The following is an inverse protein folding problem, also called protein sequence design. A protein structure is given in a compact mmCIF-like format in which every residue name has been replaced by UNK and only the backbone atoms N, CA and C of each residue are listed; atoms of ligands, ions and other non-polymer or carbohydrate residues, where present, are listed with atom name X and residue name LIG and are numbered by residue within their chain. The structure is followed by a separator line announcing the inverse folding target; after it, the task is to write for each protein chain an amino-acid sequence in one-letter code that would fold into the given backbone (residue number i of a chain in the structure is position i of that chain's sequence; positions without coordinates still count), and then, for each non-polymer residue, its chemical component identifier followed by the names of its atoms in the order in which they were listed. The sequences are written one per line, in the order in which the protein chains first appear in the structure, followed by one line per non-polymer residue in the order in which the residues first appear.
data_IF_524292514102
#
_entry.id   IF_524292514102
#
_cell.length_a   1.000
_cell.length_b   1.000
_cell.length_c   1.000
_cell.angle_alpha   90.00
_cell.angle_beta   90.00
_cell.angle_gamma   90.00
#
_symmetry.space_group_name_H-M   'P 1'
#
loop_
_entity.id
_entity.type
_entity.pdbx_description
1 polymer ?
#
# COMPACT_ATOMS: atom_id res chain seq x y z
N UNK A 1 46.14 -15.59 64.16
CA UNK A 1 44.87 -15.00 64.29
C UNK A 1 44.98 -13.85 63.07
N UNK A 2 45.46 -13.53 62.22
CA UNK A 2 45.51 -12.61 60.80
C UNK A 2 44.81 -12.84 59.89
N UNK A 3 44.99 -14.53 59.72
CA UNK A 3 44.16 -15.38 58.84
C UNK A 3 42.79 -15.44 58.93
N UNK A 4 42.23 -15.35 60.21
CA UNK A 4 40.98 -15.42 60.50
C UNK A 4 40.25 -14.24 60.52
N UNK A 5 40.10 -13.02 60.85
CA UNK A 5 40.14 -11.56 60.28
C UNK A 5 40.07 -11.75 58.89
N UNK A 6 40.82 -12.01 58.37
CA UNK A 6 40.89 -12.00 56.52
C UNK A 6 39.70 -12.80 55.80
N UNK A 7 39.39 -13.93 56.70
CA UNK A 7 38.30 -14.78 56.22
C UNK A 7 37.45 -13.88 56.70
N UNK A 8 36.88 -13.13 57.37
CA UNK A 8 35.61 -12.54 57.98
C UNK A 8 35.50 -11.24 56.99
N UNK A 9 36.24 -10.99 56.53
CA UNK A 9 36.09 -9.73 55.87
C UNK A 9 35.84 -9.83 54.64
N UNK A 10 36.37 -11.41 54.31
CA UNK A 10 36.42 -11.88 52.61
C UNK A 10 34.60 -12.47 52.66
N UNK A 11 34.05 -13.17 53.91
CA UNK A 11 32.96 -13.82 54.01
C UNK A 11 31.61 -12.48 53.50
N UNK A 12 31.98 -11.05 54.33
CA UNK A 12 31.19 -9.73 54.40
C UNK A 12 31.30 -9.36 52.97
N UNK A 13 32.09 -9.57 52.47
CA UNK A 13 32.76 -9.02 50.72
C UNK A 13 31.37 -10.04 49.74
N UNK A 14 31.70 -11.08 50.03
CA UNK A 14 30.79 -12.12 49.51
C UNK A 14 29.36 -12.25 49.82
N UNK A 15 28.76 -12.26 50.86
CA UNK A 15 27.54 -11.40 51.43
C UNK A 15 27.03 -9.93 50.74
N UNK A 16 27.52 -9.02 50.70
CA UNK A 16 27.55 -7.80 50.09
C UNK A 16 27.57 -7.98 48.77
N UNK A 17 28.81 -9.10 47.86
CA UNK A 17 28.36 -9.06 46.23
C UNK A 17 27.14 -9.97 45.92
N UNK A 18 26.67 -10.89 46.27
CA UNK A 18 25.46 -11.13 46.65
C UNK A 18 24.11 -10.42 46.59
N UNK A 19 24.11 -9.99 47.74
CA UNK A 19 22.95 -8.53 47.56
C UNK A 19 23.19 -7.86 46.35
N UNK A 20 24.09 -7.49 45.73
CA UNK A 20 24.26 -6.66 45.20
C UNK A 20 23.81 -7.03 43.64
N UNK A 21 24.34 -8.67 43.65
CA UNK A 21 24.00 -9.24 42.44
C UNK A 21 22.24 -9.94 42.40
N UNK A 22 21.79 -10.00 43.61
CA UNK A 22 20.20 -10.22 43.90
C UNK A 22 19.66 -8.96 43.44
N UNK A 23 20.39 -8.01 43.77
CA UNK A 23 19.23 -6.14 43.20
C UNK A 23 19.17 -6.09 42.23
N UNK A 24 20.45 -7.03 41.15
CA UNK A 24 20.89 -6.11 39.78
C UNK A 24 19.80 -7.45 39.16
N UNK A 25 19.74 -8.48 39.95
CA UNK A 25 18.64 -9.83 39.08
C UNK A 25 17.55 -9.10 39.13
N UNK A 26 16.76 -8.71 40.31
CA UNK A 26 15.40 -7.90 40.65
C UNK A 26 14.87 -6.80 39.58
N UNK A 27 16.11 -5.69 39.47
CA UNK A 27 15.90 -4.42 38.67
C UNK A 27 15.99 -4.98 37.18
N UNK A 28 16.54 -6.10 36.45
CA UNK A 28 16.72 -6.30 35.43
C UNK A 28 15.07 -7.64 35.04
N UNK A 29 14.80 -8.03 36.37
CA UNK A 29 13.49 -8.43 36.08
C UNK A 29 12.11 -7.46 35.99
N UNK A 30 12.24 -6.60 36.47
CA UNK A 30 11.67 -5.36 36.36
C UNK A 30 11.25 -4.81 35.53
N UNK A 31 12.43 -4.42 35.14
CA UNK A 31 12.66 -3.81 33.42
C UNK A 31 12.45 -4.67 32.16
N UNK A 32 12.67 -5.98 32.18
CA UNK A 32 12.05 -7.29 31.30
C UNK A 32 10.51 -6.72 31.18
N UNK A 33 10.16 -6.91 32.53
CA UNK A 33 8.66 -7.30 33.37
C UNK A 33 7.82 -5.99 32.47
N UNK A 34 8.45 -4.93 32.75
CA UNK A 34 7.95 -3.40 32.25
C UNK A 34 7.90 -3.55 30.77
N UNK A 35 9.04 -3.78 29.82
CA UNK A 35 9.22 -3.39 28.51
C UNK A 35 8.10 -4.89 28.36
N UNK A 36 7.64 -5.84 28.68
CA UNK A 36 6.68 -6.69 28.26
C UNK A 36 5.31 -6.34 28.21
N UNK A 37 5.02 -6.03 29.29
CA UNK A 37 4.00 -5.33 29.54
C UNK A 37 3.65 -3.56 28.91
N UNK A 38 4.29 -2.83 28.04
CA UNK A 38 4.29 -1.79 27.47
C UNK A 38 4.30 -2.26 26.14
N UNK A 39 5.03 -3.57 25.24
CA UNK A 39 4.74 -3.92 24.31
C UNK A 39 3.25 -4.93 24.28
N UNK A 40 2.69 -5.60 25.11
CA UNK A 40 1.72 -5.98 25.04
C UNK A 40 0.63 -4.77 25.23
N UNK A 41 0.72 -4.02 26.14
CA UNK A 41 -0.17 -2.69 25.15
C UNK A 41 -0.54 -2.47 24.18
N UNK A 42 1.23 -1.93 23.88
CA UNK A 42 1.62 -1.50 22.22
C UNK A 42 0.41 -1.95 21.11
N UNK A 43 0.81 -3.98 21.50
CA UNK A 43 -0.57 -4.84 20.37
C UNK A 43 -1.55 -4.85 20.76
N UNK A 44 -1.86 -4.15 22.08
CA UNK A 44 -3.68 -4.36 21.91
C UNK A 44 -4.03 -3.52 21.69
N UNK A 45 -3.31 -1.95 21.67
CA UNK A 45 -3.87 -0.63 20.97
C UNK A 45 -3.62 -0.81 19.89
N UNK A 46 -2.84 -1.34 19.54
CA UNK A 46 -2.88 -1.99 17.64
C UNK A 46 -4.23 -2.38 17.11
N UNK A 47 -4.30 -3.32 17.60
CA UNK A 47 -5.66 -4.47 17.41
C UNK A 47 -6.60 -3.70 17.43
N UNK A 48 -7.34 -2.80 18.89
CA UNK A 48 -8.40 -2.12 19.00
C UNK A 48 -8.09 -1.14 17.76
N UNK A 49 -7.38 -0.58 17.23
CA UNK A 49 -7.33 0.51 16.05
C UNK A 49 -7.97 -0.21 15.36
N UNK A 50 -7.40 -1.14 14.49
CA UNK A 50 -7.75 -1.95 13.45
C UNK A 50 -9.39 -2.50 13.86
N UNK A 51 -9.60 -3.14 14.50
CA UNK A 51 -10.95 -3.39 14.97
C UNK A 51 -11.99 -1.88 15.15
N UNK A 52 -11.71 -0.60 15.20
CA UNK A 52 -11.90 0.37 15.19
C UNK A 52 -12.60 0.75 13.91
N UNK A 53 -11.16 1.02 12.99
CA UNK A 53 -11.50 1.28 11.62
C UNK A 53 -12.86 -0.13 10.62
N UNK A 54 -12.77 -1.34 11.14
CA UNK A 54 -12.91 -2.25 10.46
C UNK A 54 -15.04 -2.12 10.68
N UNK A 55 -15.01 -1.71 11.73
CA UNK A 55 -16.43 -1.37 12.23
C UNK A 55 -17.14 0.15 11.88
N UNK A 56 -16.05 1.10 11.86
CA UNK A 56 -16.68 2.52 10.53
C UNK A 56 -17.68 2.13 9.33
N UNK A 57 -18.40 2.70 9.49
CA UNK A 57 -19.42 2.95 8.22
C UNK A 57 -19.37 4.28 7.59
N UNK A 58 -17.94 4.62 7.60
CA UNK A 58 -18.25 6.41 7.26
C UNK A 58 -17.83 6.19 5.69
N UNK A 59 -17.80 7.35 4.70
CA UNK A 59 -17.37 7.47 3.54
C UNK A 59 -16.27 6.87 3.36
N UNK A 60 -16.18 6.15 1.97
CA UNK A 60 -14.73 5.06 1.03
C UNK A 60 -13.80 6.22 1.96
N UNK A 61 -13.60 7.32 1.60
CA UNK A 61 -12.27 8.29 1.14
C UNK A 61 -11.80 8.30 2.54
N UNK A 62 -12.66 8.85 3.81
CA UNK A 62 -12.53 9.00 5.23
C UNK A 62 -11.67 7.27 5.98
N UNK A 63 -12.82 6.43 5.51
CA UNK A 63 -11.89 5.58 5.42
C UNK A 63 -10.23 4.88 5.13
N UNK A 64 -9.99 5.33 3.86
CA UNK A 64 -8.97 5.33 3.39
C UNK A 64 -7.78 6.11 4.47
N UNK A 65 -7.82 7.37 4.51
CA UNK A 65 -7.55 8.48 5.19
C UNK A 65 -7.05 8.07 6.81
N UNK A 66 -7.68 7.28 7.17
CA UNK A 66 -7.65 7.06 8.85
C UNK A 66 -6.90 5.60 8.79
N UNK A 67 -7.14 4.67 7.56
CA UNK A 67 -5.99 3.81 7.19
C UNK A 67 -4.72 4.19 7.24
N UNK A 68 -4.58 5.04 6.62
CA UNK A 68 -3.02 5.72 6.36
C UNK A 68 -2.38 6.35 7.59
N UNK A 69 -3.25 7.34 8.63
CA UNK A 69 -2.55 7.56 10.09
C UNK A 69 -2.73 6.56 10.73
N UNK A 70 -3.65 5.29 10.89
CA UNK A 70 -3.70 4.27 11.69
C UNK A 70 -2.19 3.81 11.33
N UNK A 71 -1.83 3.37 10.02
CA UNK A 71 -0.67 2.87 9.23
C UNK A 71 0.46 4.07 9.93
N UNK A 72 0.91 5.18 10.04
CA UNK A 72 1.73 6.16 10.35
C UNK A 72 2.00 6.35 11.82
N UNK A 73 0.91 5.86 12.19
CA UNK A 73 0.90 6.26 14.09
C UNK A 73 1.59 5.13 14.66
N UNK A 74 0.96 3.53 13.71
CA UNK A 74 1.37 2.47 14.87
C UNK A 74 2.71 1.82 14.16
N UNK A 75 2.83 1.86 13.17
CA UNK A 75 4.34 1.28 11.75
C UNK A 75 5.59 2.40 12.20
N UNK A 76 6.66 2.12 11.97
CA UNK A 76 7.95 2.98 12.22
C UNK A 76 8.56 2.44 10.46
N UNK A 77 7.31 3.99 9.78
CA UNK A 77 7.58 3.57 8.60
C UNK A 77 7.62 5.06 8.02
N UNK A 78 8.55 5.27 6.61
CA UNK A 78 8.74 7.18 6.57
C UNK A 78 7.41 7.55 5.61
N UNK A 79 6.61 6.43 5.31
CA UNK A 79 5.72 6.90 4.75
C UNK A 79 4.31 6.10 3.91
N UNK A 80 3.46 6.21 3.82
CA UNK A 80 1.80 5.53 3.70
C UNK A 80 1.22 6.27 2.77
N UNK A 81 0.44 5.16 1.69
CA UNK A 81 -0.51 5.85 0.46
C UNK A 81 -1.46 4.36 0.44
N UNK A 82 -2.22 4.82 -0.05
CA UNK A 82 -3.60 4.05 -0.58
C UNK A 82 -3.26 4.30 -1.89
N UNK A 83 -3.74 3.51 -2.97
CA UNK A 83 -4.22 3.47 -4.24
C UNK A 83 -5.60 2.55 -4.50
N UNK A 84 -6.67 2.87 -5.40
CA UNK A 84 -7.82 2.74 -6.19
C UNK A 84 -7.16 2.02 -7.40
N UNK A 85 -7.79 0.94 -7.48
CA UNK A 85 -7.51 0.41 -8.67
C UNK A 85 -8.93 0.68 -10.12
N UNK A 86 -8.59 1.24 -10.87
CA UNK A 86 -9.46 2.38 -11.68
C UNK A 86 -9.64 1.50 -12.78
N UNK A 87 -10.34 1.86 -13.54
CA UNK A 87 -10.27 1.39 -15.10
C UNK A 87 -10.01 2.85 -15.71
N UNK A 88 -9.51 2.47 -17.27
CA UNK A 88 -9.01 3.84 -18.05
C UNK A 88 -11.14 4.02 -18.79
N UNK A 89 -11.49 5.03 -17.95
CA UNK A 89 -12.64 5.80 -18.56
C UNK A 89 -12.23 6.26 -20.01
N UNK A 90 -12.70 5.87 -21.15
CA UNK A 90 -12.58 6.33 -22.64
C UNK A 90 -12.96 8.33 -22.66
N UNK A 91 -11.82 8.40 -22.32
CA UNK A 91 -11.93 10.66 -22.25
C UNK A 91 -10.84 11.08 -21.48
N UNK A 92 -9.96 10.12 -20.71
CA UNK A 92 -9.18 10.58 -19.89
C UNK A 92 -7.40 10.36 -20.75
N UNK A 93 -7.10 11.38 -22.10
CA UNK A 93 -5.75 10.57 -22.27
C UNK A 93 -4.33 11.48 -21.79
N UNK A 94 -4.59 12.00 -20.59
CA UNK A 94 -3.20 13.22 -20.23
C UNK A 94 -2.82 12.79 -19.52
N UNK A 95 -2.27 11.79 -18.31
CA UNK A 95 -1.19 11.54 -17.41
C UNK A 95 -0.18 10.93 -17.26
N UNK A 96 0.73 11.44 -18.26
CA UNK A 96 1.73 11.04 -18.77
C UNK A 96 2.90 10.76 -17.26
N UNK A 97 2.97 9.92 -17.13
CA UNK A 97 4.20 9.99 -15.75
C UNK A 97 5.08 10.69 -16.75
N UNK A 98 5.47 12.39 -16.65
CA UNK A 98 6.63 13.07 -17.27
C UNK A 98 7.69 11.89 -17.28
N UNK A 99 8.56 12.12 -18.61
CA UNK A 99 9.57 11.25 -19.27
C UNK A 99 10.81 11.69 -18.12
N UNK A 100 10.90 10.65 -18.01
CA UNK A 100 12.70 10.37 -17.23
C UNK A 100 13.77 10.77 -18.39
N UNK A 101 13.45 12.07 -18.60
CA UNK A 101 14.75 12.72 -19.11
C UNK A 101 15.32 14.34 -18.44
N UNK A 102 15.98 14.80 -18.39
CA UNK A 102 16.39 16.19 -17.77
C UNK A 102 16.10 17.17 -18.64
N UNK A 103 15.47 17.95 -18.31
CA UNK A 103 14.90 19.14 -19.37
C UNK A 103 15.72 20.64 -18.17
N UNK A 104 16.39 20.95 -18.84
CA UNK A 104 16.53 22.45 -18.23
C UNK A 104 15.35 23.36 -18.03
N UNK A 105 15.78 24.36 -17.01
CA UNK A 105 14.83 25.24 -17.59
C UNK A 105 14.44 26.50 -17.78
N UNK A 106 13.53 26.54 -18.44
CA UNK A 106 12.91 27.26 -19.27
C UNK A 106 11.61 28.23 -18.67
N UNK A 107 11.07 29.40 -18.29
CA UNK A 107 9.78 29.99 -17.66
C UNK A 107 8.56 29.73 -18.70
N UNK A 108 7.23 30.12 -17.76
CA UNK A 108 5.91 29.85 -18.28
C UNK A 108 5.26 31.29 -19.32
N UNK A 109 4.58 30.70 -19.98
CA UNK A 109 3.41 31.76 -20.99
C UNK A 109 2.33 31.07 -21.12
N UNK A 110 0.88 31.31 -21.47
CA UNK A 110 0.18 32.07 -20.52
C UNK A 110 -1.06 31.49 -20.97
N UNK A 111 -2.22 32.10 -20.00
CA UNK A 111 -3.45 31.41 -19.95
C UNK A 111 -4.14 32.36 -21.25
N UNK A 112 -5.33 31.56 -21.71
CA UNK A 112 -6.55 31.32 -22.37
C UNK A 112 -7.60 31.02 -22.51
N UNK A 113 -8.78 31.37 -21.67
CA UNK A 113 -10.10 30.62 -21.85
C UNK A 113 -10.78 30.73 -23.21
N UNK A 114 -11.60 30.24 -23.14
CA UNK A 114 -12.58 30.18 -23.84
C UNK A 114 -13.79 29.37 -23.44
N UNK A 115 -15.13 29.63 -23.14
CA UNK A 115 -16.65 29.77 -23.23
C UNK A 115 -17.21 28.80 -24.37
N UNK A 116 -17.97 27.90 -24.19
CA UNK A 116 -19.44 28.28 -24.75
C UNK A 116 -20.26 27.06 -24.43
N UNK A 117 -22.08 27.59 -24.39
CA UNK A 117 -22.96 27.05 -23.86
C UNK A 117 -23.60 26.32 -25.21
N UNK A 118 -24.84 25.62 -24.61
CA UNK A 118 -25.85 24.85 -24.85
C UNK A 118 -26.35 23.87 -24.77
N UNK A 119 -26.87 22.55 -24.08
CA UNK A 119 -28.69 22.72 -24.04
C UNK A 119 -29.16 22.37 -25.15
N UNK A 120 -30.18 21.07 -24.96
CA UNK A 120 -31.17 20.51 -25.24
C UNK A 120 -31.28 19.06 -25.05
N UNK A 121 -32.50 18.64 -24.86
CA UNK A 121 -33.25 18.00 -23.65
C UNK A 121 -33.92 16.35 -24.58
N UNK A 122 -33.96 15.03 -24.14
CA UNK A 122 -35.38 14.82 -24.09
C UNK A 122 -35.25 13.28 -23.23
N UNK A 123 -36.64 13.05 -22.53
CA UNK A 123 -37.05 12.25 -21.63
C UNK A 123 -37.64 10.57 -22.33
N UNK A 124 -37.10 9.73 -21.84
CA UNK A 124 -38.28 8.20 -22.03
C UNK A 124 -39.04 7.42 -21.07
N UNK A 125 -39.38 7.30 -20.17
CA UNK A 125 -39.89 6.09 -19.32
C UNK A 125 -40.83 4.91 -20.42
N UNK A 126 -40.82 3.97 -19.66
CA UNK A 126 -41.03 3.51 -18.50
C UNK A 126 -40.94 1.64 -18.67
N UNK A 127 -41.17 1.46 -16.82
CA UNK A 127 -41.80 0.00 -15.97
C UNK A 127 -42.22 -1.07 -17.17
N UNK A 128 -41.94 -2.38 -16.60
CA UNK A 128 -42.75 -3.37 -15.35
C UNK A 128 -42.66 -4.43 -15.09
N UNK A 129 -42.95 -5.00 -14.13
CA UNK A 129 -42.30 -6.36 -13.35
C UNK A 129 -42.45 -7.93 -14.41
N UNK A 130 -42.21 -8.58 -13.98
CA UNK A 130 -42.73 -9.47 -12.51
C UNK A 130 -42.04 -11.31 -12.42
N UNK A 131 -42.00 -11.32 -11.23
CA UNK A 131 -41.14 -12.69 -10.50
C UNK A 131 -42.15 -13.88 -11.32
N UNK A 132 -41.37 -14.85 -11.50
CA UNK A 132 -41.52 -16.06 -10.23
C UNK A 132 -40.65 -17.13 -10.39
N UNK A 133 -40.09 -17.80 -9.93
CA UNK A 133 -39.22 -19.50 -9.43
C UNK A 133 -40.00 -20.77 -10.26
N UNK A 134 -39.04 -21.35 -10.36
CA UNK A 134 -39.03 -22.27 -10.16
C UNK A 134 -37.28 -23.29 -10.34
N UNK A 135 -37.40 -24.26 -8.71
CA UNK A 135 -36.07 -25.04 -8.60
C UNK A 135 -35.95 -26.01 -9.21
N UNK A 136 -35.08 -26.47 -9.96
CA UNK A 136 -34.38 -27.50 -9.99
C UNK A 136 -32.73 -27.88 -9.92
N UNK A 137 -32.46 -29.26 -9.28
CA UNK A 137 -31.71 -29.06 -9.32
C UNK A 137 -30.14 -29.30 -10.10
N UNK A 138 -28.91 -28.22 -9.96
CA UNK A 138 -28.22 -28.48 -10.53
C UNK A 138 -26.81 -28.06 -9.25
N UNK A 139 -26.15 -29.58 -9.54
CA UNK A 139 -24.84 -29.35 -8.86
C UNK A 139 -24.27 -28.30 -8.09
N UNK A 140 -23.86 -28.41 -6.79
CA UNK A 140 -22.43 -27.72 -6.42
C UNK A 140 -21.04 -27.30 -7.03
N UNK A 141 -20.94 -27.29 -8.29
CA UNK A 141 -19.31 -27.07 -9.01
C UNK A 141 -19.90 -25.89 -8.38
N UNK A 142 -18.13 -25.72 -7.69
CA UNK A 142 -17.69 -24.33 -6.96
C UNK A 142 -18.14 -23.62 -8.11
N UNK A 143 -18.30 -22.06 -7.47
CA UNK A 143 -17.89 -21.36 -8.84
C UNK A 143 -16.59 -21.18 -9.14
N UNK A 144 -16.60 -21.31 -10.44
CA UNK A 144 -15.34 -21.11 -11.13
C UNK A 144 -14.78 -19.54 -10.92
N UNK A 145 -13.78 -19.81 -10.24
CA UNK A 145 -13.18 -17.94 -9.59
C UNK A 145 -13.18 -17.91 -10.72
N UNK A 146 -13.94 -16.16 -11.39
CA UNK A 146 -13.99 -15.51 -12.16
C UNK A 146 -12.36 -14.72 -12.31
N UNK A 147 -11.46 -15.48 -12.85
CA UNK A 147 -10.27 -15.03 -12.99
C UNK A 147 -9.84 -13.11 -12.94
N UNK A 148 -10.27 -12.66 -12.26
CA UNK A 148 -10.82 -11.01 -12.57
C UNK A 148 -9.38 -10.12 -13.50
N UNK A 149 -9.67 -9.52 -14.55
CA UNK A 149 -8.92 -9.68 -15.27
C UNK A 149 -8.20 -7.91 -15.27
N UNK A 150 -6.99 -7.55 -14.48
CA UNK A 150 -6.97 -6.18 -14.35
C UNK A 150 -5.69 -5.88 -15.40
N UNK A 151 -5.64 -6.08 -16.55
CA UNK A 151 -4.92 -6.22 -17.59
C UNK A 151 -5.16 -4.14 -18.59
N UNK A 152 -6.30 -4.21 -18.42
CA UNK A 152 -6.46 -2.88 -18.76
C UNK A 152 -7.02 -1.61 -17.64
N UNK A 153 -6.59 -1.88 -16.07
CA UNK A 153 -6.67 -1.31 -15.34
C UNK A 153 -5.30 -0.54 -15.08
N UNK A 154 -5.46 0.81 -14.10
CA UNK A 154 -4.16 1.28 -13.58
C UNK A 154 -4.31 1.75 -11.85
N UNK A 155 -3.67 2.30 -11.59
CA UNK A 155 -3.78 2.57 -10.29
C UNK A 155 -3.80 4.04 -10.09
N UNK A 156 -4.70 4.47 -9.00
CA UNK A 156 -4.91 5.77 -8.76
C UNK A 156 -4.47 6.15 -7.54
N UNK A 157 -3.64 7.03 -7.27
CA UNK A 157 -2.92 7.23 -5.55
C UNK A 157 -4.16 8.33 -5.02
N UNK A 158 -4.77 8.25 -4.00
CA UNK A 158 -6.08 8.81 -3.66
C UNK A 158 -6.06 9.04 -2.15
N UNK A 159 -5.36 8.43 -0.94
CA UNK A 159 -4.58 8.93 0.56
C UNK A 159 -3.35 8.71 0.20
N UNK A 160 -2.40 9.95 1.15
CA UNK A 160 -1.27 9.64 1.66
C UNK A 160 -1.11 10.03 2.91
N UNK A 161 0.14 10.42 3.30
CA UNK A 161 0.08 10.52 4.77
C UNK A 161 0.32 12.19 4.89
N UNK A 162 0.39 12.84 5.36
CA UNK A 162 0.27 14.33 5.37
C UNK A 162 2.25 14.86 4.76
N UNK A 163 3.23 14.12 5.27
CA UNK A 163 4.65 14.94 4.64
C UNK A 163 4.57 14.02 3.51
N UNK A 164 3.37 13.48 2.45
CA UNK A 164 3.60 13.33 1.23
C UNK A 164 2.00 13.52 0.71
N UNK A 165 1.78 14.51 1.15
CA UNK A 165 0.39 14.77 0.51
C UNK A 165 0.06 14.91 -0.93
N UNK A 166 1.53 15.64 -1.34
CA UNK A 166 1.42 15.83 -2.71
C UNK A 166 0.70 14.77 -3.90
N UNK A 167 1.29 13.44 -3.34
CA UNK A 167 1.10 12.03 -4.27
C UNK A 167 -0.15 12.19 -4.03
N UNK A 168 -1.43 12.02 -3.14
CA UNK A 168 -2.83 12.55 -3.64
C UNK A 168 -3.67 13.74 -4.26
N UNK A 169 -2.79 15.21 -3.87
CA UNK A 169 -3.22 16.36 -4.83
C UNK A 169 -3.01 16.22 -5.98
N UNK A 170 -2.10 15.59 -6.37
CA UNK A 170 -1.55 15.88 -7.71
C UNK A 170 -2.46 14.86 -8.63
N UNK A 171 -3.13 13.85 -8.61
CA UNK A 171 -3.76 13.16 -9.07
C UNK A 171 -2.66 12.15 -9.45
N UNK A 172 -1.74 11.67 -8.68
CA UNK A 172 -0.58 10.63 -9.54
C UNK A 172 -1.19 9.08 -10.08
N UNK A 173 -1.20 8.65 -10.81
CA UNK A 173 -1.35 7.57 -11.82
C UNK A 173 -0.52 6.78 -11.98
N UNK A 174 -0.38 5.38 -11.69
CA UNK A 174 0.85 4.46 -12.33
C UNK A 174 0.27 3.69 -13.60
N UNK A 175 0.46 4.13 -14.38
CA UNK A 175 0.05 3.27 -15.75
C UNK A 175 0.90 2.44 -15.99
N UNK A 176 0.13 0.77 -16.84
CA UNK A 176 0.69 -0.05 -17.70
C UNK A 176 1.50 0.46 -18.55
N UNK A 177 3.01 0.18 -18.99
CA UNK A 177 3.40 0.40 -20.18
C UNK A 177 2.77 0.08 -21.06
N UNK A 178 2.85 0.69 -22.33
CA UNK A 178 2.02 0.43 -23.45
C UNK A 178 3.22 -0.34 -24.18
N UNK A 179 2.60 -1.87 -24.46
CA UNK A 179 3.56 -2.67 -25.56
C UNK A 179 3.20 -1.76 -26.62
N UNK A 180 4.92 -0.99 -27.15
CA UNK A 180 4.99 -0.34 -28.82
C UNK A 180 4.27 -1.50 -30.05
N UNK A 181 3.16 -1.59 -30.26
CA UNK A 181 2.26 -1.64 -30.80
C UNK A 181 3.45 -2.17 -32.36
N UNK A 182 4.38 -2.92 -32.83
CA UNK A 182 4.45 -3.07 -34.40
C UNK A 182 4.10 -2.57 -35.50
N UNK A 183 5.13 -1.88 -36.01
CA UNK A 183 4.44 -1.16 -37.40
C UNK A 183 3.75 -2.45 -38.03
N UNK A 184 2.73 -1.96 -38.43
CA UNK A 184 2.14 -3.07 -39.73
C UNK A 184 3.16 -3.30 -40.81
N UNK A 185 3.51 -4.55 -40.05
CA UNK A 185 4.22 -5.41 -41.12
C UNK A 185 6.00 -5.97 -40.07
N UNK A 186 6.00 -6.01 -38.93
CA UNK A 186 6.78 -6.53 -38.43
C UNK A 186 6.89 -7.95 -37.88
N UNK A 187 7.84 -8.51 -38.05
CA UNK A 187 7.54 -10.33 -37.15
C UNK A 187 6.70 -10.45 -36.08
N UNK A 188 6.20 -11.78 -35.89
CA UNK A 188 5.77 -12.20 -34.81
C UNK A 188 6.62 -12.24 -33.73
N UNK A 189 7.86 -12.48 -33.69
CA UNK A 189 8.83 -12.42 -32.64
C UNK A 189 9.18 -11.14 -32.50
N UNK A 190 9.39 -10.07 -33.30
CA UNK A 190 9.26 -9.00 -32.92
C UNK A 190 8.50 -8.51 -31.80
N UNK A 191 7.51 -8.60 -32.33
CA UNK A 191 5.57 -7.93 -31.52
C UNK A 191 6.03 -8.69 -30.11
N UNK A 192 6.37 -10.15 -29.73
CA UNK A 192 6.94 -11.25 -28.80
C UNK A 192 7.66 -10.50 -28.00
N UNK A 193 8.39 -10.32 -28.61
CA UNK A 193 10.16 -9.73 -27.60
C UNK A 193 9.76 -7.91 -26.88
N UNK A 194 8.79 -7.19 -28.00
CA UNK A 194 8.65 -6.15 -27.33
C UNK A 194 7.25 -6.22 -25.80
N UNK A 195 6.11 -7.26 -26.26
CA UNK A 195 5.72 -7.43 -25.18
C UNK A 195 6.13 -8.50 -24.07
N UNK A 196 7.11 -8.99 -23.82
CA UNK A 196 8.02 -9.38 -23.06
C UNK A 196 8.66 -8.49 -22.48
N UNK A 197 9.44 -7.85 -23.08
CA UNK A 197 10.34 -6.78 -22.90
C UNK A 197 9.36 -5.18 -21.85
N UNK A 198 8.29 -5.30 -22.14
CA UNK A 198 6.56 -4.86 -21.60
C UNK A 198 6.52 -5.36 -20.26
N UNK A 199 6.42 -6.45 -20.59
CA UNK A 199 5.98 -7.23 -19.76
C UNK A 199 7.12 -6.96 -17.84
N UNK A 200 8.19 -7.01 -18.85
CA UNK A 200 9.13 -7.16 -17.80
C UNK A 200 9.69 -5.78 -16.96
N UNK A 201 9.38 -4.79 -17.77
CA UNK A 201 9.38 -3.00 -16.69
C UNK A 201 8.28 -2.68 -16.73
N UNK A 202 7.34 -3.79 -15.98
CA UNK A 202 6.01 -3.56 -15.54
C UNK A 202 5.95 -3.46 -14.04
N UNK A 203 5.80 -2.42 -13.19
CA UNK A 203 6.10 -2.49 -11.57
C UNK A 203 5.21 -3.11 -11.02
N UNK A 204 6.07 -3.88 -9.96
CA UNK A 204 5.98 -5.06 -8.85
C UNK A 204 4.60 -4.99 -8.46
N UNK A 205 3.79 -3.58 -8.56
CA UNK A 205 2.30 -3.69 -7.82
C UNK A 205 1.49 -4.03 -8.61
N UNK A 206 1.71 -3.54 -10.15
CA UNK A 206 0.41 -3.75 -11.30
C UNK A 206 0.93 -5.47 -11.39
N UNK A 207 2.10 -5.92 -11.73
CA UNK A 207 1.97 -7.68 -11.15
C UNK A 207 1.90 -8.17 -10.41
N UNK A 208 1.14 -7.75 -9.31
CA UNK A 208 0.85 -8.23 -7.76
C UNK A 208 -1.28 -8.45 -8.14
N UNK A 209 -1.46 -7.16 -9.11
CA UNK A 209 -2.58 -7.34 -9.77
C UNK A 209 -2.61 -8.53 -10.57
N UNK A 210 -1.72 -8.78 -11.63
CA UNK A 210 -2.22 -9.52 -12.96
C UNK A 210 -1.71 -11.44 -11.78
N UNK A 211 -1.25 -11.54 -11.20
CA UNK A 211 -1.03 -12.40 -10.57
C UNK A 211 -2.12 -12.55 -9.38
N UNK A 212 -2.70 -11.95 -9.23
CA UNK A 212 -4.05 -12.15 -8.15
C UNK A 212 -3.31 -12.18 -6.44
N UNK A 213 -2.13 -11.57 -6.95
CA UNK A 213 -1.63 -11.86 -5.31
C UNK A 213 -1.86 -10.40 -4.12
N UNK A 214 -2.32 -11.17 -2.99
CA UNK A 214 -2.72 -9.95 -1.71
C UNK A 214 -2.02 -9.71 -1.15
N UNK A 215 -0.71 -9.63 -1.22
CA UNK A 215 0.39 -8.71 -0.60
C UNK A 215 1.54 -9.26 -1.00
N UNK A 216 2.37 -7.94 -1.11
CA UNK A 216 4.11 -7.74 -1.69
C UNK A 216 4.44 -7.33 -0.81
N UNK A 217 5.78 -8.18 -0.35
CA UNK A 217 6.93 -7.42 0.63
C UNK A 217 8.50 -7.67 -0.30
N UNK A 218 8.99 -5.81 -0.75
CA UNK A 218 10.21 -5.89 -1.27
C UNK A 218 10.83 -5.31 -0.28
N UNK A 219 11.83 -5.96 0.52
CA UNK A 219 13.18 -5.72 1.12
C UNK A 219 14.11 -4.80 1.20
N UNK A 220 14.06 -4.68 -0.08
CA UNK A 220 14.92 -3.73 -1.00
C UNK A 220 14.62 -3.28 -2.12
N UNK A 221 14.33 -1.96 -2.37
CA UNK A 221 14.31 -1.65 -3.25
C UNK A 221 14.91 -1.64 -4.92
N UNK A 222 16.16 -1.51 -4.44
CA UNK A 222 17.23 -1.74 -4.95
C UNK A 222 17.36 -3.01 -6.30
N UNK A 223 16.88 -3.68 -5.69
CA UNK A 223 16.85 -5.14 -6.58
C UNK A 223 15.91 -5.51 -7.53
N UNK A 224 15.00 -4.75 -7.31
CA UNK A 224 13.82 -4.54 -8.14
C UNK A 224 13.89 -3.53 -8.90
N UNK A 225 14.52 -3.69 -10.11
CA UNK A 225 14.73 -2.63 -11.11
C UNK A 225 13.18 -2.14 -11.82
N UNK A 226 12.19 -2.71 -12.04
CA UNK A 226 10.64 -2.83 -12.31
C UNK A 226 9.95 -1.41 -11.53
N UNK A 227 10.90 -1.01 -10.16
CA UNK A 227 9.85 -0.45 -9.26
C UNK A 227 9.90 1.23 -9.77
N UNK A 228 8.79 1.37 -9.75
CA UNK A 228 8.96 3.19 -10.12
C UNK A 228 8.99 3.95 -9.09
N UNK A 229 9.80 5.06 -9.11
CA UNK A 229 9.68 5.98 -8.08
C UNK A 229 8.71 7.22 -8.52
N UNK A 230 7.84 7.61 -7.81
CA UNK A 230 7.23 8.65 -7.77
C UNK A 230 7.79 9.64 -7.64
N UNK A 231 7.40 10.73 -8.50
CA UNK A 231 8.26 12.48 -8.54
C UNK A 231 7.53 13.63 -8.32
#
# INVERSE_FOLDING_TARGET
MLRYVSNLESEEQLVKEAAARSKLLETQKAEHAAQKAAAEAAIQERRDAIAALAGCTDDVWQLWQLAVELAVKHLPIGAAYVAAVADITAGDPAAFLRDTAPVEAGPPADAAETEDAAKEEEEGEAADETATSSAAAASTAAPAAIKQMYSKQHLEYIASSQNQAWIGTGGMRLLRPVSAVPAEGEDEEAAAAAAAAAAASLAPTLKMLDDNRSSLHIPNVLYEPSTVFLK
#
